data_IF_670073302466
#
_entry.id   IF_670073302466
#
_cell.length_a   1.000
_cell.length_b   1.000
_cell.length_c   1.000
_cell.angle_alpha   90.00
_cell.angle_beta   90.00
_cell.angle_gamma   90.00
#
_symmetry.space_group_name_H-M   'P 1'
#
loop_
_entity.id
_entity.type
_entity.pdbx_description
1 polymer ?
#
# COMPACT_ATOMS: atom_id res chain seq x y z
N UNK A 1 -4.21 26.64 -7.49
CA UNK A 1 -5.70 27.06 -6.23
C UNK A 1 -5.61 25.86 -5.53
N UNK A 2 -5.16 25.90 -3.82
CA UNK A 2 -5.91 24.95 -3.23
C UNK A 2 -7.74 25.04 -2.89
N UNK A 3 -8.14 23.86 -3.28
CA UNK A 3 -9.11 23.96 -3.08
C UNK A 3 -9.33 24.37 -1.36
N UNK A 4 -10.61 25.03 -1.09
CA UNK A 4 -11.17 25.58 0.51
C UNK A 4 -11.57 24.15 1.11
N UNK A 5 -10.96 24.11 2.23
CA UNK A 5 -11.38 22.99 2.82
C UNK A 5 -12.71 23.30 3.58
N UNK A 6 -13.67 21.98 3.17
CA UNK A 6 -15.00 22.44 3.37
C UNK A 6 -15.61 20.65 2.90
N UNK A 7 -16.57 20.52 3.53
CA UNK A 7 -17.68 19.20 2.97
C UNK A 7 -17.39 18.48 1.53
N UNK A 8 -16.52 19.16 0.33
CA UNK A 8 -16.50 18.32 -0.65
C UNK A 8 -15.45 17.59 -0.54
N UNK A 9 -14.22 18.60 0.20
CA UNK A 9 -12.73 18.22 0.40
C UNK A 9 -12.96 16.73 1.10
N UNK A 10 -14.07 16.39 1.83
CA UNK A 10 -14.10 15.79 2.84
C UNK A 10 -14.18 13.98 2.06
N UNK A 11 -15.58 14.69 1.21
CA UNK A 11 -16.19 13.76 0.57
C UNK A 11 -14.75 13.13 -0.69
N UNK A 12 -14.30 13.90 -1.52
CA UNK A 12 -13.08 13.37 -2.03
C UNK A 12 -11.81 12.86 -1.57
N UNK A 13 -11.30 13.17 -0.18
CA UNK A 13 -10.68 12.61 0.85
C UNK A 13 -11.29 10.96 0.39
N UNK A 14 -12.54 10.91 1.03
CA UNK A 14 -12.83 9.83 1.36
C UNK A 14 -12.65 8.69 0.44
N UNK A 15 -13.42 9.35 -1.18
CA UNK A 15 -13.28 8.61 -2.45
C UNK A 15 -12.25 7.76 -2.66
N UNK A 16 -11.23 8.71 -2.27
CA UNK A 16 -9.73 9.01 -2.72
C UNK A 16 -8.75 7.38 -1.76
N UNK A 17 -9.35 7.55 -0.36
CA UNK A 17 -8.97 6.92 0.49
C UNK A 17 -9.41 5.05 0.40
N UNK A 18 -11.12 5.09 0.08
CA UNK A 18 -11.51 4.09 -0.62
C UNK A 18 -10.50 3.82 -1.48
N UNK A 19 -10.42 4.18 -3.23
CA UNK A 19 -9.41 3.69 -4.12
C UNK A 19 -8.11 3.31 -3.40
N UNK A 20 -7.56 3.76 -2.47
CA UNK A 20 -6.24 3.61 -2.11
C UNK A 20 -6.60 2.03 -1.08
N UNK A 21 -7.45 2.02 -0.22
CA UNK A 21 -8.23 0.94 0.15
C UNK A 21 -8.32 -0.52 -0.63
N UNK A 22 -8.65 -0.37 -1.78
CA UNK A 22 -8.99 -1.29 -3.03
C UNK A 22 -7.77 -1.52 -3.64
N UNK A 23 -6.80 -0.53 -4.17
CA UNK A 23 -5.30 -0.88 -4.89
C UNK A 23 -4.81 -1.87 -3.50
N UNK A 24 -5.06 -1.66 -2.46
CA UNK A 24 -3.86 -2.20 -1.29
C UNK A 24 -4.79 -3.56 -0.76
N UNK A 25 -5.59 -4.01 -0.89
CA UNK A 25 -6.64 -4.92 -0.69
C UNK A 25 -5.97 -5.78 -0.78
N UNK A 26 -6.23 -6.98 0.27
CA UNK A 26 -5.88 -8.43 0.54
C UNK A 26 -6.88 -9.67 1.09
N UNK A 27 -8.16 -9.20 0.32
CA UNK A 27 -9.31 -9.81 0.17
C UNK A 27 -9.72 -9.55 -1.35
N UNK A 28 -10.42 -10.81 -1.40
CA UNK A 28 -10.92 -10.35 -3.22
C UNK A 28 -11.62 -9.18 -3.73
N UNK A 29 -10.88 -8.42 -4.78
CA UNK A 29 -11.04 -7.18 -5.66
C UNK A 29 -12.34 -7.27 -5.70
N UNK A 30 -12.95 -7.84 -6.49
CA UNK A 30 -14.84 -7.90 -6.59
C UNK A 30 -15.40 -7.65 -5.04
N UNK A 31 -15.10 -8.22 -3.98
CA UNK A 31 -15.95 -7.92 -2.93
C UNK A 31 -16.11 -6.74 -2.63
N UNK A 32 -14.41 -6.03 -2.70
CA UNK A 32 -14.64 -4.57 -1.99
C UNK A 32 -15.16 -3.53 -3.10
N UNK A 33 -15.35 -3.71 -4.36
CA UNK A 33 -16.22 -3.56 -5.04
C UNK A 33 -17.94 -3.41 -4.88
N UNK A 34 -17.84 -4.16 -4.97
CA UNK A 34 -19.28 -4.81 -4.26
C UNK A 34 -19.99 -3.93 -3.11
N UNK A 35 -19.00 -4.22 -2.32
CA UNK A 35 -19.34 -3.96 -0.46
C UNK A 35 -19.50 -2.12 -0.84
N UNK A 36 -18.96 -1.36 -1.73
CA UNK A 36 -18.71 0.05 -2.20
C UNK A 36 -19.52 0.41 -2.23
N UNK A 37 -20.03 -0.19 -3.66
CA UNK A 37 -21.68 0.68 -3.99
C UNK A 37 -23.04 -0.28 -3.14
N UNK A 38 -22.96 -0.68 -2.03
CA UNK A 38 -23.75 -1.61 -1.44
C UNK A 38 -24.33 -3.03 -1.39
N UNK A 39 -23.55 -3.58 -2.64
CA UNK A 39 -24.14 -4.72 -2.66
C UNK A 39 -23.20 -6.01 -2.24
N UNK A 40 -24.03 -6.39 -0.83
CA UNK A 40 -23.21 -7.30 0.02
C UNK A 40 -23.49 -8.77 -0.55
N UNK A 41 -22.25 -8.64 -0.67
CA UNK A 41 -21.38 -10.08 -1.22
C UNK A 41 -20.32 -10.92 -0.03
N UNK A 42 -20.18 -12.08 -0.25
CA UNK A 42 -19.48 -12.80 1.02
C UNK A 42 -18.49 -13.88 0.89
N UNK A 43 -18.98 -14.40 -0.66
CA UNK A 43 -18.13 -15.31 -1.34
C UNK A 43 -17.05 -14.92 -2.65
N UNK A 44 -15.54 -15.40 -2.41
CA UNK A 44 -14.75 -15.18 -3.15
C UNK A 44 -14.95 -14.81 -4.63
N UNK A 45 -14.30 -14.19 -5.22
CA UNK A 45 -14.79 -14.38 -7.29
C UNK A 45 -14.67 -15.26 -7.61
N UNK A 46 -13.23 -15.98 -7.27
CA UNK A 46 -12.46 -17.17 -8.17
C UNK A 46 -12.08 -16.16 -9.42
N UNK A 47 -11.66 -14.72 -10.04
CA UNK A 47 -11.45 -14.20 -10.98
C UNK A 47 -10.79 -12.90 -11.04
N UNK A 48 -10.61 -12.40 -9.66
CA UNK A 48 -9.87 -11.43 -9.99
C UNK A 48 -8.06 -11.80 -9.49
N UNK A 49 -6.69 -10.64 -9.03
CA UNK A 49 -5.48 -11.51 -9.13
C UNK A 49 -5.29 -11.99 -7.82
N UNK A 50 -5.83 -11.31 -6.55
CA UNK A 50 -6.16 -11.87 -5.50
C UNK A 50 -6.77 -13.08 -5.41
N UNK A 51 -7.19 -13.59 -5.98
CA UNK A 51 -8.07 -14.90 -6.20
C UNK A 51 -7.37 -15.80 -6.90
N UNK A 52 -6.44 -15.45 -7.81
CA UNK A 52 -5.78 -16.30 -8.72
C UNK A 52 -4.52 -16.73 -8.37
N UNK A 53 -3.65 -15.32 -7.38
CA UNK A 53 -2.92 -15.45 -6.81
C UNK A 53 -2.81 -14.89 -5.17
N UNK A 54 -3.23 -15.56 -4.46
CA UNK A 54 -3.78 -15.01 -3.15
C UNK A 54 -1.81 -14.70 -2.07
N UNK A 55 -2.08 -13.56 -2.33
CA UNK A 55 -0.85 -12.84 -1.25
C UNK A 55 -0.17 -13.62 -0.07
N UNK A 56 1.24 -14.10 -0.13
CA UNK A 56 2.27 -14.72 1.02
C UNK A 56 2.37 -13.64 1.84
N UNK A 57 2.73 -14.12 2.76
CA UNK A 57 2.91 -13.45 3.95
C UNK A 57 4.16 -14.49 4.59
N UNK A 58 5.06 -13.90 5.22
CA UNK A 58 6.36 -14.11 5.72
C UNK A 58 7.33 -13.35 6.97
N UNK A 59 8.04 -14.05 7.34
CA UNK A 59 8.42 -13.19 8.72
C UNK A 59 9.29 -11.91 8.41
N UNK A 60 9.17 -10.66 8.00
CA UNK A 60 9.41 -9.77 8.23
C UNK A 60 10.55 -8.57 9.18
N UNK A 61 10.74 -9.61 9.86
CA UNK A 61 11.15 -8.88 11.07
C UNK A 61 12.64 -8.52 11.10
N UNK A 62 13.62 -9.25 10.70
CA UNK A 62 14.96 -8.76 10.26
C UNK A 62 15.20 -7.84 9.08
N UNK A 63 14.63 -8.12 8.06
CA UNK A 63 14.75 -6.83 7.18
C UNK A 63 13.78 -5.75 7.29
N UNK A 64 12.80 -5.93 7.90
CA UNK A 64 12.26 -4.46 8.42
C UNK A 64 13.23 -3.82 9.31
N UNK A 65 13.84 -4.83 10.25
CA UNK A 65 14.95 -3.77 11.25
C UNK A 65 16.05 -3.71 10.36
N UNK A 66 16.51 -3.67 9.40
CA UNK A 66 17.90 -3.51 8.39
C UNK A 66 17.55 -2.26 7.59
N UNK A 67 16.02 -2.26 7.09
CA UNK A 67 15.60 -0.97 6.49
C UNK A 67 15.57 0.08 7.22
N UNK A 68 15.14 0.00 8.96
CA UNK A 68 14.81 0.86 9.85
C UNK A 68 15.77 1.78 10.30
N UNK A 69 16.83 0.39 10.57
CA UNK A 69 18.70 0.84 11.04
C UNK A 69 19.45 1.51 9.87
N UNK A 70 19.07 1.19 8.78
CA UNK A 70 19.72 1.70 7.43
C UNK A 70 19.40 3.11 7.49
N UNK A 71 17.68 3.45 7.19
CA UNK A 71 17.31 4.83 7.58
C UNK A 71 17.73 5.84 9.09
N UNK A 72 17.85 5.60 9.50
CA UNK A 72 18.36 5.80 10.73
C UNK A 72 19.98 6.33 10.41
N UNK A 73 20.42 5.41 10.15
CA UNK A 73 22.16 5.26 9.89
C UNK A 73 22.86 6.75 8.99
N UNK A 74 21.66 6.25 7.80
CA UNK A 74 22.22 7.27 7.01
C UNK A 74 21.62 8.77 7.64
N UNK A 75 21.06 8.92 8.71
CA UNK A 75 20.47 10.44 9.07
C UNK A 75 19.36 10.52 8.56
N UNK A 76 18.32 9.95 8.03
CA UNK A 76 16.36 10.19 7.55
C UNK A 76 17.41 11.32 6.35
N UNK A 77 18.23 11.75 5.26
CA UNK A 77 18.14 12.04 4.03
C UNK A 77 17.80 12.18 3.14
N UNK A 78 18.08 10.55 2.72
CA UNK A 78 17.76 10.08 1.65
C UNK A 78 16.42 9.24 1.53
N UNK A 79 16.15 9.26 0.09
CA UNK A 79 15.11 9.04 -0.57
C UNK A 79 15.18 7.26 -0.51
N UNK A 80 14.18 6.61 -1.45
CA UNK A 80 13.76 5.10 -1.12
C UNK A 80 15.03 4.49 -2.19
N UNK A 81 15.62 4.98 -2.99
CA UNK A 81 16.74 4.37 -3.98
C UNK A 81 17.31 4.51 -3.43
N UNK A 82 18.31 5.33 -2.78
CA UNK A 82 19.39 5.40 -2.15
C UNK A 82 19.37 4.57 -1.01
N UNK A 83 18.80 4.20 -0.41
CA UNK A 83 18.63 2.87 0.83
C UNK A 83 18.15 1.59 0.45
N UNK A 84 17.74 1.41 -0.88
CA UNK A 84 17.93 0.33 -1.29
C UNK A 84 19.60 0.37 -2.28
N UNK A 85 20.01 0.94 -2.42
CA UNK A 85 21.26 0.68 -2.94
C UNK A 85 22.39 0.46 -1.71
N UNK A 86 21.88 1.19 -0.78
CA UNK A 86 22.96 1.06 0.81
C UNK A 86 22.63 -0.23 1.49
N UNK A 87 21.60 -1.21 1.28
CA UNK A 87 21.16 -2.22 1.54
C UNK A 87 21.82 -3.26 0.53
N UNK A 88 21.79 -3.02 -0.46
CA UNK A 88 22.49 -4.18 -1.82
C UNK A 88 23.57 -3.82 -1.61
N UNK A 89 24.26 -2.99 -1.23
CA UNK A 89 25.80 -2.61 -1.26
C UNK A 89 26.52 -2.58 -2.61
N UNK A 90 25.51 -1.64 -3.59
CA UNK A 90 25.94 -0.95 -4.83
C UNK A 90 27.01 0.03 -4.70
N UNK A 91 27.77 -0.20 -5.30
CA UNK A 91 28.81 0.55 -5.33
C UNK A 91 29.22 1.81 -6.16
N UNK A 92 28.32 2.57 -5.72
CA UNK A 92 27.93 3.98 -6.35
C UNK A 92 28.92 4.92 -5.96
N UNK A 93 30.54 4.94 -6.51
CA UNK A 93 31.63 5.73 -7.04
C UNK A 93 31.49 6.47 -8.13
#
# INVERSE_FOLDING_TARGET
EEKPAGQQLDIERHKLNAMGAFAEAQTCRRLVLLNYFGEGKHENCGNCDICLDPPKRYDGLEDARKALSCVYRVGQRFGLGYIVEVLRGSNNQ
#
